data_IF_111738559970
#
_entry.id   IF_111738559970
#
_cell.length_a   1.000
_cell.length_b   1.000
_cell.length_c   1.000
_cell.angle_alpha   90.00
_cell.angle_beta   90.00
_cell.angle_gamma   90.00
#
_symmetry.space_group_name_H-M   'P 1'
#
loop_
_entity.id
_entity.type
_entity.pdbx_description
1 polymer ?
#
# COMPACT_ATOMS: atom_id res chain seq x y z
N UNK A 1 16.78 59.27 8.29
CA UNK A 1 16.10 59.44 9.81
C UNK A 1 14.96 58.84 10.12
N UNK A 2 14.78 58.22 11.42
CA UNK A 2 16.30 58.21 12.22
C UNK A 2 15.35 57.02 13.23
N UNK A 3 16.25 55.64 13.52
CA UNK A 3 16.72 55.31 14.72
C UNK A 3 16.65 55.26 15.89
N UNK A 4 16.48 53.35 16.08
CA UNK A 4 16.87 53.16 17.62
C UNK A 4 15.42 53.16 18.67
N UNK A 5 15.65 52.20 19.43
CA UNK A 5 16.22 51.26 19.70
C UNK A 5 15.91 49.61 20.73
N UNK A 6 16.98 48.98 21.08
CA UNK A 6 16.36 47.78 22.11
C UNK A 6 17.25 47.96 23.25
N UNK A 7 16.06 47.42 23.76
CA UNK A 7 16.46 46.77 25.73
C UNK A 7 15.43 45.50 26.06
N UNK A 8 16.18 44.38 25.97
CA UNK A 8 16.60 43.69 27.08
C UNK A 8 16.22 43.90 28.81
N UNK A 9 15.82 42.57 29.31
CA UNK A 9 15.63 42.40 30.29
C UNK A 9 14.69 40.80 31.06
N UNK A 10 15.80 39.97 31.01
CA UNK A 10 15.65 38.67 32.08
C UNK A 10 16.47 39.38 33.24
N UNK A 11 15.72 38.57 34.34
CA UNK A 11 16.42 37.45 34.77
C UNK A 11 15.12 36.67 36.07
N UNK A 12 15.07 35.41 36.52
CA UNK A 12 15.69 34.66 37.64
C UNK A 12 15.41 33.37 37.61
N UNK A 13 15.75 32.87 37.77
CA UNK A 13 15.38 31.34 38.22
C UNK A 13 15.44 30.83 39.73
N UNK A 14 14.44 30.27 40.14
CA UNK A 14 15.37 29.33 41.56
C UNK A 14 15.46 27.86 41.38
N UNK A 15 16.53 27.31 41.78
CA UNK A 15 16.88 25.45 41.76
C UNK A 15 16.14 24.75 43.09
N UNK A 16 16.33 23.71 43.21
CA UNK A 16 15.52 22.52 43.55
C UNK A 16 15.67 22.51 45.28
N UNK A 17 14.47 22.19 45.68
CA UNK A 17 14.54 21.16 47.02
C UNK A 17 14.19 19.49 46.83
N UNK A 18 15.33 19.00 47.77
CA UNK A 18 15.18 17.16 47.95
C UNK A 18 14.65 17.36 49.35
N UNK A 19 14.43 16.17 49.15
CA UNK A 19 14.18 15.49 50.79
C UNK A 19 13.35 14.55 50.81
N UNK A 20 13.91 13.43 50.86
CA UNK A 20 13.76 12.08 51.01
C UNK A 20 12.36 11.92 52.34
N UNK A 21 11.46 11.01 51.83
CA UNK A 21 11.32 9.70 52.68
C UNK A 21 10.54 8.61 52.58
N UNK A 22 10.34 7.47 53.28
CA UNK A 22 9.70 5.94 52.98
C UNK A 22 8.79 6.29 53.43
N UNK A 23 7.55 5.47 53.01
CA UNK A 23 6.73 4.27 53.53
C UNK A 23 5.84 3.64 52.90
N UNK A 24 6.03 2.39 52.54
CA UNK A 24 5.35 1.00 52.13
C UNK A 24 3.93 1.27 52.62
N UNK A 25 2.31 0.77 52.24
CA UNK A 25 1.44 0.21 52.59
C UNK A 25 1.16 -0.19 51.26
N UNK A 26 0.16 -1.62 51.18
CA UNK A 26 -0.60 -2.44 50.52
C UNK A 26 -2.17 -1.84 50.28
N UNK A 27 -2.71 -2.36 49.29
CA UNK A 27 -3.67 -2.02 48.96
C UNK A 27 -5.16 -2.26 49.58
N UNK A 28 -6.28 -1.62 49.68
CA UNK A 28 -7.69 -1.77 50.41
C UNK A 28 -8.27 -2.20 49.27
N UNK A 29 -9.02 -3.65 49.61
CA UNK A 29 -10.32 -4.13 48.99
C UNK A 29 -11.26 -3.16 49.34
N UNK A 30 -12.08 -3.29 47.92
CA UNK A 30 -13.66 -3.23 48.52
C UNK A 30 -14.34 -4.02 47.72
N UNK A 31 -15.02 -4.98 48.22
CA UNK A 31 -15.77 -5.73 47.96
C UNK A 31 -17.58 -5.28 48.03
N UNK A 32 -18.14 -5.28 47.08
CA UNK A 32 -19.76 -5.40 46.66
C UNK A 32 -20.03 -6.61 46.56
N UNK A 33 -21.09 -7.39 47.16
CA UNK A 33 -21.96 -8.72 46.46
C UNK A 33 -22.68 -8.32 45.83
N UNK A 34 -23.26 -9.23 44.92
CA UNK A 34 -24.86 -9.65 44.45
C UNK A 34 -25.96 -9.03 43.68
N UNK A 35 -27.06 -9.23 43.24
CA UNK A 35 -26.91 -10.95 42.75
C UNK A 35 -27.29 -11.79 41.74
N UNK A 36 -27.25 -13.24 41.32
CA UNK A 36 -27.85 -13.85 40.43
C UNK A 36 -29.36 -13.96 40.40
N UNK A 37 -29.96 -14.46 39.34
CA UNK A 37 -30.95 -14.99 38.82
C UNK A 37 -31.03 -15.57 37.68
N UNK A 38 -30.99 -16.67 38.11
CA UNK A 38 -32.16 -18.37 36.95
C UNK A 38 -33.36 -18.10 36.48
N UNK A 39 -33.59 -18.74 35.60
CA UNK A 39 -35.16 -18.70 34.90
C UNK A 39 -34.82 -20.54 34.35
N UNK A 40 -35.16 -21.13 34.37
CA UNK A 40 -35.60 -22.15 33.86
C UNK A 40 -36.92 -22.16 33.08
N UNK A 41 -37.24 -22.76 32.09
CA UNK A 41 -38.54 -23.35 31.25
C UNK A 41 -37.97 -23.52 30.09
N UNK A 42 -38.15 -24.51 29.41
CA UNK A 42 -39.71 -25.38 29.43
C UNK A 42 -39.08 -26.70 28.25
N UNK A 43 -39.83 -27.69 28.69
CA UNK A 43 -39.81 -28.99 28.12
C UNK A 43 -40.61 -29.30 26.82
N UNK A 44 -40.22 -29.94 25.84
CA UNK A 44 -41.11 -30.55 25.05
C UNK A 44 -41.25 -32.06 24.80
N UNK A 45 -42.11 -32.82 24.74
CA UNK A 45 -42.21 -34.02 24.80
C UNK A 45 -42.52 -34.79 23.32
N UNK A 46 -42.05 -35.91 22.53
CA UNK A 46 -42.74 -37.23 21.67
C UNK A 46 -43.30 -36.59 20.18
N UNK A 47 -42.51 -37.22 19.42
CA UNK A 47 -43.17 -38.71 18.32
C UNK A 47 -44.55 -37.88 17.49
N UNK A 48 -44.15 -38.00 15.77
CA UNK A 48 -45.19 -38.49 15.11
C UNK A 48 -44.44 -38.39 13.72
N UNK A 49 -44.75 -39.80 13.46
CA UNK A 49 -44.00 -40.61 11.78
C UNK A 49 -45.00 -39.95 11.19
N UNK A 50 -44.81 -40.08 9.40
CA UNK A 50 -45.09 -40.93 8.43
C UNK A 50 -44.87 -40.72 7.03
N UNK A 51 -44.21 -40.70 6.26
CA UNK A 51 -44.65 -41.07 4.92
C UNK A 51 -43.98 -40.16 3.73
N UNK A 52 -43.18 -40.28 2.85
CA UNK A 52 -43.04 -40.64 1.19
C UNK A 52 -42.71 -39.10 0.51
N UNK A 53 -42.04 -39.24 0.02
CA UNK A 53 -42.03 -39.40 -1.23
C UNK A 53 -40.52 -39.09 -1.87
N UNK A 54 -39.98 -39.87 -3.12
CA UNK A 54 -38.68 -39.94 -3.67
C UNK A 54 -39.13 -38.53 -4.72
N UNK A 55 -37.85 -38.10 -4.74
CA UNK A 55 -37.21 -37.18 -6.23
C UNK A 55 -35.97 -37.65 -6.05
N UNK A 56 -34.86 -38.62 -7.58
CA UNK A 56 -34.19 -38.93 -7.54
C UNK A 56 -33.70 -37.39 -8.68
N UNK A 57 -31.78 -37.42 -8.13
CA UNK A 57 -31.26 -36.89 -9.02
C UNK A 57 -30.60 -35.59 -8.66
N UNK A 58 -29.57 -35.62 -7.98
CA UNK A 58 -28.34 -35.35 -7.99
C UNK A 58 -27.28 -36.04 -7.20
N UNK A 59 -26.65 -36.64 -8.00
CA UNK A 59 -25.05 -37.69 -7.09
C UNK A 59 -24.22 -36.51 -6.58
N UNK A 60 -24.51 -35.53 -5.98
CA UNK A 60 -23.17 -35.17 -4.87
C UNK A 60 -22.23 -36.36 -4.58
N UNK A 61 -21.01 -36.42 -4.78
CA UNK A 61 -19.88 -36.66 -4.44
C UNK A 61 -19.92 -36.36 -3.10
N UNK A 62 -20.43 -36.67 -2.26
CA UNK A 62 -19.52 -36.36 -0.65
C UNK A 62 -18.56 -36.79 -0.65
N UNK A 63 -17.57 -36.43 -1.02
CA UNK A 63 -16.26 -36.44 -0.04
C UNK A 63 -16.19 -35.78 0.91
N UNK A 64 -16.74 -37.14 1.78
CA UNK A 64 -17.46 -36.57 3.38
C UNK A 64 -15.99 -36.42 3.87
N UNK A 65 -14.85 -35.60 4.04
CA UNK A 65 -14.27 -34.99 5.22
C UNK A 65 -14.93 -34.95 6.57
N UNK A 66 -15.19 -36.07 7.09
CA UNK A 66 -15.13 -35.95 8.60
C UNK A 66 -14.74 -34.45 9.10
N UNK A 67 -15.22 -33.13 9.04
CA UNK A 67 -15.14 -32.11 10.04
C UNK A 67 -14.50 -32.66 11.35
N UNK A 68 -13.21 -33.36 11.42
CA UNK A 68 -13.20 -33.14 13.21
C UNK A 68 -13.48 -32.12 13.99
N UNK A 69 -13.27 -32.32 15.12
CA UNK A 69 -13.20 -31.04 16.38
C UNK A 69 -12.24 -29.76 15.82
N UNK A 70 -12.86 -28.64 15.65
CA UNK A 70 -11.81 -27.58 15.31
C UNK A 70 -10.70 -27.73 16.65
N UNK A 71 -9.76 -27.66 16.65
CA UNK A 71 -8.57 -27.91 17.69
C UNK A 71 -8.43 -26.44 18.41
N UNK A 72 -8.56 -26.22 19.67
CA UNK A 72 -8.10 -24.90 20.50
C UNK A 72 -6.82 -25.01 21.03
N UNK A 73 -5.73 -24.06 20.09
CA UNK A 73 -4.71 -24.10 20.18
C UNK A 73 -4.00 -22.66 21.41
N UNK A 74 -2.83 -23.26 21.62
CA UNK A 74 -2.13 -22.23 22.55
C UNK A 74 -1.10 -21.07 21.86
N UNK A 75 -1.01 -20.15 22.09
CA UNK A 75 0.05 -19.65 21.33
C UNK A 75 1.39 -20.12 20.82
N UNK A 76 1.85 -20.72 21.80
CA UNK A 76 3.38 -21.63 21.13
C UNK A 76 3.07 -22.29 20.34
N UNK A 77 1.84 -23.22 19.96
CA UNK A 77 1.56 -24.02 19.11
C UNK A 77 0.65 -23.16 17.50
N UNK A 78 0.59 -22.09 17.77
CA UNK A 78 -0.09 -21.01 16.73
C UNK A 78 1.25 -20.48 16.55
N UNK A 79 2.26 -19.92 17.33
CA UNK A 79 3.52 -19.93 15.98
C UNK A 79 4.59 -21.01 15.88
N UNK A 80 4.25 -21.92 16.20
CA UNK A 80 4.99 -23.33 15.52
C UNK A 80 4.12 -23.73 14.42
N UNK A 81 3.02 -23.66 14.05
CA UNK A 81 2.46 -24.01 12.84
C UNK A 81 2.62 -23.17 11.85
N UNK A 82 2.70 -21.88 12.36
CA UNK A 82 2.77 -20.55 11.40
C UNK A 82 4.19 -20.73 10.83
N UNK A 83 5.73 -20.77 11.59
CA UNK A 83 6.65 -21.23 11.23
C UNK A 83 6.76 -22.40 10.31
N UNK A 84 5.85 -23.71 10.30
CA UNK A 84 5.93 -24.52 9.55
C UNK A 84 4.99 -24.58 8.26
N UNK A 85 3.69 -23.33 8.36
CA UNK A 85 3.54 -23.03 7.19
C UNK A 85 4.11 -22.04 6.16
N UNK A 86 5.17 -21.04 7.04
CA UNK A 86 6.04 -21.06 6.19
C UNK A 86 7.12 -21.21 4.75
N UNK A 87 7.57 -22.88 5.87
CA UNK A 87 8.26 -23.38 5.27
C UNK A 87 8.15 -23.68 4.31
N UNK A 88 7.04 -24.33 4.29
CA UNK A 88 6.10 -24.86 2.71
C UNK A 88 5.97 -23.93 2.12
N UNK A 89 5.66 -22.59 2.31
CA UNK A 89 5.26 -21.64 1.03
C UNK A 89 6.30 -21.14 0.50
N UNK A 90 6.95 -21.42 -0.74
CA UNK A 90 7.77 -21.02 -0.95
C UNK A 90 7.58 -19.68 -2.51
N UNK A 91 7.08 -18.59 -1.80
CA UNK A 91 6.78 -17.47 -3.20
C UNK A 91 7.71 -17.36 -4.02
N UNK A 92 7.92 -16.67 -5.16
CA UNK A 92 9.25 -15.45 -5.70
C UNK A 92 9.78 -14.56 -4.94
N UNK A 93 8.69 -13.99 -4.39
CA UNK A 93 9.56 -12.77 -3.12
C UNK A 93 9.43 -13.29 -1.79
N UNK A 94 10.44 -12.66 -1.75
CA UNK A 94 11.11 -13.43 -0.13
C UNK A 94 10.91 -11.92 1.06
N UNK A 95 10.05 -12.23 2.39
CA UNK A 95 9.97 -11.35 3.32
C UNK A 95 10.83 -11.49 3.90
N UNK A 96 11.68 -9.82 4.25
CA UNK A 96 13.01 -10.17 4.94
C UNK A 96 13.06 -9.46 6.29
N UNK A 97 12.52 -8.70 6.43
CA UNK A 97 11.99 -7.90 7.58
C UNK A 97 10.77 -7.49 7.87
N UNK A 98 9.72 -7.23 8.88
CA UNK A 98 8.93 -6.55 9.46
C UNK A 98 9.14 -5.46 10.69
N UNK A 99 8.51 -4.08 10.38
CA UNK A 99 8.45 -3.30 11.74
C UNK A 99 6.79 -3.61 12.16
N UNK A 100 6.29 -3.51 13.64
CA UNK A 100 5.19 -3.30 13.77
C UNK A 100 5.25 -2.40 14.75
N UNK A 101 4.67 -1.07 15.21
CA UNK A 101 4.18 -0.38 16.10
C UNK A 101 3.20 -1.58 17.44
N UNK A 102 2.57 -1.58 17.17
CA UNK A 102 1.93 -2.98 17.92
C UNK A 102 2.81 -3.68 19.39
N UNK A 103 3.78 -4.37 18.28
CA UNK A 103 4.45 -5.41 18.93
C UNK A 103 5.68 -4.29 19.39
N UNK A 104 6.22 -3.15 19.05
CA UNK A 104 6.99 -2.17 19.14
C UNK A 104 8.89 -2.56 18.59
N UNK A 105 8.48 -3.10 17.68
CA UNK A 105 9.77 -3.54 16.92
C UNK A 105 9.60 -4.00 15.73
N UNK A 106 11.21 -4.59 15.46
CA UNK A 106 11.37 -5.22 13.89
C UNK A 106 11.80 -6.89 14.33
N UNK A 107 10.62 -7.49 13.19
CA UNK A 107 11.26 -9.25 13.22
C UNK A 107 11.90 -9.75 12.04
N UNK A 108 12.61 -10.04 12.24
CA UNK A 108 13.37 -11.25 10.27
C UNK A 108 12.56 -12.16 10.38
N UNK A 109 11.38 -13.19 11.25
CA UNK A 109 11.42 -14.47 11.41
C UNK A 109 10.10 -13.79 10.37
N UNK A 110 10.00 -14.34 9.18
CA UNK A 110 8.50 -14.69 8.84
C UNK A 110 7.50 -14.57 9.34
N UNK A 111 7.63 -15.77 9.87
CA UNK A 111 6.20 -16.50 10.51
C UNK A 111 5.28 -15.30 11.83
N UNK A 112 6.27 -14.46 12.09
CA UNK A 112 6.20 -13.18 13.33
C UNK A 112 6.01 -11.96 12.31
N UNK A 113 5.40 -12.05 11.31
CA UNK A 113 5.15 -10.97 10.32
C UNK A 113 3.47 -11.04 10.15
N UNK A 114 2.99 -10.53 11.57
CA UNK A 114 1.53 -10.82 11.39
C UNK A 114 1.15 -9.62 11.77
N UNK A 115 -0.14 -9.23 11.02
CA UNK A 115 -0.95 -8.26 11.73
C UNK A 115 -2.07 -8.27 12.57
N UNK A 116 -2.97 -7.78 13.72
CA UNK A 116 -3.85 -8.10 14.59
C UNK A 116 -5.23 -8.38 13.31
N UNK A 117 -6.15 -9.06 13.70
CA UNK A 117 -7.43 -9.21 12.93
C UNK A 117 -8.42 -8.49 13.51
N UNK A 118 -7.83 -7.56 14.42
CA UNK A 118 -9.04 -6.60 14.89
C UNK A 118 -8.38 -5.25 14.77
N UNK A 119 -7.37 -4.92 13.83
CA UNK A 119 -6.89 -3.84 12.88
C UNK A 119 -7.99 -3.68 11.92
N UNK A 120 -8.00 -2.10 12.01
CA UNK A 120 -9.48 -1.55 11.37
C UNK A 120 -8.74 -1.89 9.81
N UNK A 121 -8.02 -1.67 9.46
CA UNK A 121 -7.39 -1.92 7.89
C UNK A 121 -7.74 -3.17 7.35
N UNK A 122 -7.66 -4.00 8.13
CA UNK A 122 -8.17 -5.74 7.96
C UNK A 122 -9.59 -6.26 7.75
N UNK A 123 -10.18 -5.57 8.45
CA UNK A 123 -11.73 -5.74 8.68
C UNK A 123 -12.84 -4.25 8.03
N UNK A 124 -11.88 -3.16 7.90
CA UNK A 124 -13.26 -2.08 7.46
C UNK A 124 -12.42 -1.53 6.15
N UNK A 125 -10.83 -1.66 5.85
CA UNK A 125 -10.09 -0.96 4.98
C UNK A 125 -9.83 0.35 5.15
N UNK A 126 -9.74 0.39 6.68
CA UNK A 126 -9.48 1.69 7.29
C UNK A 126 -7.58 1.91 7.42
N UNK A 127 -6.90 1.82 5.72
CA UNK A 127 -5.55 2.14 6.46
C UNK A 127 -5.14 2.65 5.24
N UNK A 128 -3.84 3.34 5.24
CA UNK A 128 -3.05 3.93 3.80
C UNK A 128 -1.56 3.19 3.98
N UNK A 129 -1.26 2.80 2.99
CA UNK A 129 0.25 2.47 2.53
C UNK A 129 1.09 2.98 1.63
N UNK A 130 2.21 3.03 1.59
CA UNK A 130 3.00 3.81 -0.09
C UNK A 130 3.77 2.43 0.06
N UNK A 131 5.04 2.68 -0.87
CA UNK A 131 5.38 1.44 -1.19
C UNK A 131 7.33 2.69 -2.32
N UNK A 132 8.27 2.10 -1.29
CA UNK A 132 9.69 2.50 -2.03
C UNK A 132 10.61 1.29 -2.77
N UNK A 133 11.14 2.04 -3.64
CA UNK A 133 12.12 1.01 -4.37
C UNK A 133 13.38 0.59 -3.15
N UNK A 134 14.29 -0.61 -3.41
CA UNK A 134 15.35 -0.24 -2.95
C UNK A 134 16.52 -0.68 -3.56
N UNK A 135 17.02 0.25 -4.29
CA UNK A 135 18.23 -0.06 -5.00
C UNK A 135 19.74 0.05 -4.87
N UNK A 136 21.20 -0.54 -4.89
CA UNK A 136 22.07 -0.84 -4.18
C UNK A 136 22.06 -0.29 -2.86
N UNK A 137 21.41 -0.65 -2.39
CA UNK A 137 20.99 -0.29 -0.60
C UNK A 137 21.07 1.27 -0.44
N UNK A 138 19.70 1.68 -1.16
CA UNK A 138 19.35 3.23 -1.35
C UNK A 138 17.89 3.29 -0.96
N UNK A 139 17.10 3.86 -0.54
CA UNK A 139 15.41 3.99 -0.78
C UNK A 139 15.25 5.10 -1.80
N UNK A 140 14.66 4.71 -3.25
CA UNK A 140 14.13 5.75 -3.93
C UNK A 140 12.86 6.58 -3.58
N UNK A 141 13.51 7.68 -3.76
CA UNK A 141 12.01 9.02 -3.26
C UNK A 141 11.58 8.50 -1.80
N UNK A 142 12.28 8.20 -0.96
CA UNK A 142 11.89 7.66 0.36
C UNK A 142 10.91 9.11 0.94
N UNK A 143 11.42 10.21 0.12
CA UNK A 143 10.96 11.41 1.04
C UNK A 143 9.54 11.70 0.42
N UNK A 144 9.61 11.74 -0.84
CA UNK A 144 7.92 12.38 -1.40
C UNK A 144 7.26 10.97 -1.38
N UNK A 145 7.78 9.69 -1.27
CA UNK A 145 6.66 8.44 -0.78
C UNK A 145 6.02 8.88 0.67
N UNK A 146 7.01 9.23 1.73
CA UNK A 146 6.49 9.98 2.96
C UNK A 146 5.27 10.96 3.06
N UNK A 147 5.77 11.76 1.86
CA UNK A 147 5.51 12.92 1.70
C UNK A 147 3.73 12.48 1.24
N UNK A 148 3.78 11.79 0.33
CA UNK A 148 2.34 10.98 0.20
C UNK A 148 1.49 10.36 0.47
N UNK A 149 1.81 9.17 1.54
CA UNK A 149 1.21 8.78 2.91
C UNK A 149 0.78 9.87 3.53
N UNK A 150 1.53 10.52 4.05
CA UNK A 150 1.47 11.53 4.93
C UNK A 150 -0.41 11.89 4.70
N UNK A 151 -0.34 12.52 3.61
CA UNK A 151 -0.92 13.64 2.68
C UNK A 151 -2.14 12.34 3.07
N UNK A 152 -2.37 10.73 2.20
CA UNK A 152 -3.22 10.13 2.52
C UNK A 152 -3.67 9.69 3.81
N UNK A 153 -2.97 9.88 4.75
CA UNK A 153 -3.48 9.78 6.02
C UNK A 153 -4.35 10.51 6.30
N UNK A 154 -3.83 11.93 6.49
CA UNK A 154 -4.94 12.89 6.86
C UNK A 154 -6.14 13.16 5.92
N UNK A 155 -5.98 12.76 4.86
CA UNK A 155 -7.12 12.34 4.02
C UNK A 155 -8.27 11.14 4.30
N UNK A 156 -7.52 10.29 4.73
CA UNK A 156 -8.63 9.22 6.21
C UNK A 156 -8.28 9.78 7.25
N UNK A 157 -8.57 10.60 7.24
CA UNK A 157 -8.55 11.16 8.79
C UNK A 157 -7.47 9.67 9.70
N UNK A 158 -6.74 9.61 9.52
CA UNK A 158 -5.71 8.57 10.50
C UNK A 158 -4.31 9.63 11.53
N UNK A 159 -4.92 9.74 12.61
CA UNK A 159 -3.72 10.05 13.81
C UNK A 159 -2.45 9.35 13.32
N UNK A 160 -1.29 10.17 13.22
CA UNK A 160 -0.24 9.56 12.93
C UNK A 160 0.48 8.98 14.71
N UNK A 161 0.63 7.87 14.46
CA UNK A 161 1.66 7.30 16.07
C UNK A 161 2.81 7.60 15.99
N UNK A 162 3.75 8.35 15.49
CA UNK A 162 4.97 8.85 15.21
C UNK A 162 4.72 10.00 14.02
N UNK A 163 6.07 11.20 14.57
CA UNK A 163 6.13 12.10 14.00
C UNK A 163 6.70 11.60 12.31
N UNK A 164 6.97 12.81 11.44
CA UNK A 164 7.55 12.07 10.39
C UNK A 164 8.99 11.86 10.05
N UNK A 165 9.92 12.37 10.92
CA UNK A 165 11.36 11.67 10.97
C UNK A 165 11.50 10.51 11.70
N UNK A 166 10.12 10.66 13.06
CA UNK A 166 10.63 9.20 13.52
C UNK A 166 9.75 7.82 12.19
N UNK A 167 9.22 8.26 11.80
CA UNK A 167 8.64 7.45 10.64
C UNK A 167 9.34 6.98 10.09
N UNK A 168 10.21 8.04 9.27
CA UNK A 168 11.37 7.85 8.36
C UNK A 168 12.63 7.02 8.94
N UNK A 169 12.79 7.24 9.77
CA UNK A 169 13.87 6.87 10.59
C UNK A 169 13.69 5.17 10.92
N UNK A 170 12.54 5.01 10.96
CA UNK A 170 11.39 3.39 11.36
C UNK A 170 11.99 2.36 10.21
N UNK A 171 11.69 2.90 9.33
CA UNK A 171 11.24 2.61 7.69
C UNK A 171 12.75 2.54 7.25
N UNK A 172 14.05 3.31 7.54
CA UNK A 172 15.55 3.07 7.26
C UNK A 172 15.95 2.02 7.93
N UNK A 173 15.94 2.43 9.15
CA UNK A 173 15.81 1.01 10.42
C UNK A 173 15.36 -0.64 9.85
N UNK A 174 14.54 -0.54 9.70
CA UNK A 174 13.76 -1.67 8.85
C UNK A 174 14.39 -2.48 7.61
N UNK A 175 14.63 -1.63 6.53
CA UNK A 175 15.67 -1.65 5.69
C UNK A 175 16.96 -2.28 6.29
N UNK A 176 17.45 -1.49 6.94
CA UNK A 176 18.82 -1.48 7.57
C UNK A 176 18.84 -3.10 8.15
N UNK A 177 18.01 -3.60 8.89
CA UNK A 177 17.61 -5.01 9.59
C UNK A 177 17.71 -6.15 8.78
N UNK A 178 17.08 -6.03 7.66
CA UNK A 178 16.49 -6.90 6.52
C UNK A 178 17.95 -7.18 5.47
N UNK A 179 18.63 -6.12 6.03
CA UNK A 179 20.49 -5.99 4.61
C UNK A 179 19.67 -6.55 3.04
N UNK A 180 18.85 -6.05 2.83
CA UNK A 180 18.21 -5.73 1.69
C UNK A 180 18.72 -4.81 0.65
N UNK A 181 19.48 -5.16 -0.63
CA UNK A 181 20.15 -4.60 -1.28
C UNK A 181 19.21 -4.38 -2.90
N UNK A 182 17.80 -4.95 -2.86
CA UNK A 182 17.46 -4.71 -4.37
C UNK A 182 15.95 -4.98 -3.84
N UNK A 183 14.98 -4.62 -3.93
CA UNK A 183 13.78 -4.97 -3.48
C UNK A 183 12.71 -3.69 -3.61
N UNK A 184 12.41 -3.93 -2.46
CA UNK A 184 10.81 -2.93 -1.90
C UNK A 184 10.29 -2.91 -1.02
N UNK A 185 10.69 -1.38 -0.10
CA UNK A 185 9.88 -1.23 1.39
C UNK A 185 8.40 -1.18 1.04
N UNK A 186 7.49 -1.57 1.32
CA UNK A 186 6.09 -1.38 1.58
C UNK A 186 5.88 -0.97 3.14
N UNK A 187 4.97 -0.21 3.03
CA UNK A 187 4.37 0.24 4.78
C UNK A 187 2.91 0.88 4.87
N UNK A 188 2.53 0.32 5.78
CA UNK A 188 1.10 1.11 6.26
C UNK A 188 0.89 1.87 7.14
N UNK A 189 -0.02 2.58 7.43
CA UNK A 189 -0.93 3.45 8.64
C UNK A 189 -2.26 3.00 8.69
N UNK A 190 -2.50 2.77 9.64
CA UNK A 190 -3.86 2.32 10.41
C UNK A 190 -4.02 2.91 11.31
N UNK A 191 -5.39 2.72 11.15
CA UNK A 191 -5.96 3.60 12.48
C UNK A 191 -5.94 2.31 13.88
N UNK A 192 -5.46 1.36 13.31
CA UNK A 192 -4.81 0.53 14.53
C UNK A 192 -6.05 -0.33 15.05
N UNK A 193 -5.51 -1.59 15.72
CA UNK A 193 -6.65 -2.88 16.90
C UNK A 193 -7.66 -1.84 17.45
N UNK A 194 -8.40 -2.43 17.35
CA UNK A 194 -9.80 -2.23 18.25
C UNK A 194 -11.29 -2.69 18.45
N UNK A 195 -12.38 -2.38 18.53
CA UNK A 195 -13.67 -3.04 18.08
C UNK A 195 -13.85 -3.43 16.88
N UNK A 196 -14.94 -4.22 16.23
CA UNK A 196 -15.38 -4.30 14.75
C UNK A 196 -16.79 -3.37 14.68
N UNK A 197 -16.25 -2.20 15.29
CA UNK A 197 -17.67 -1.53 14.96
C UNK A 197 -17.39 -0.69 13.51
N UNK A 198 -17.46 0.64 13.47
CA UNK A 198 -17.35 0.92 12.33
C UNK A 198 -16.73 2.44 12.27
N UNK A 199 -17.49 3.01 13.46
CA UNK A 199 -16.63 4.44 14.00
C UNK A 199 -14.86 3.43 14.93
N UNK A 200 -14.42 4.16 14.95
CA UNK A 200 -13.00 4.11 15.24
C UNK A 200 -13.15 4.77 16.72
N UNK A 201 -13.82 5.59 16.94
CA UNK A 201 -13.73 6.54 18.15
C UNK A 201 -13.98 6.19 19.16
N UNK A 202 -14.59 4.82 19.16
CA UNK A 202 -14.92 4.00 20.80
C UNK A 202 -14.10 2.79 20.99
N UNK A 203 -13.50 2.54 20.24
CA UNK A 203 -12.88 1.20 19.79
C UNK A 203 -11.21 0.84 19.59
N UNK A 204 -10.84 2.13 18.89
CA UNK A 204 -9.49 2.10 18.50
C UNK A 204 -8.48 2.00 19.71
N UNK A 205 -7.53 1.92 19.98
CA UNK A 205 -6.61 2.43 21.19
C UNK A 205 -5.77 3.39 20.35
N UNK A 206 -4.80 3.31 19.84
CA UNK A 206 -3.87 4.02 18.97
C UNK A 206 -3.94 3.21 17.63
N UNK A 207 -3.01 4.26 16.75
CA UNK A 207 -2.93 3.94 15.73
C UNK A 207 -1.80 3.11 15.57
N UNK A 208 -1.56 2.68 13.93
CA UNK A 208 -0.41 1.82 14.05
C UNK A 208 0.43 2.18 12.68
N UNK A 209 2.03 1.97 12.57
CA UNK A 209 2.63 1.47 11.83
C UNK A 209 3.27 0.55 11.38
N UNK A 210 2.94 -0.16 10.57
CA UNK A 210 3.71 -1.61 9.58
C UNK A 210 4.45 -0.71 8.48
N UNK A 211 5.57 -1.93 8.67
CA UNK A 211 6.51 -1.54 7.70
C UNK A 211 6.93 -3.33 7.22
N UNK A 212 6.91 -3.69 5.86
CA UNK A 212 8.10 -5.04 5.05
C UNK A 212 8.45 -4.73 4.25
N UNK A 213 9.86 -5.28 4.24
CA UNK A 213 10.78 -5.09 3.35
C UNK A 213 10.98 -6.78 2.66
N UNK A 214 11.02 -6.43 1.27
CA UNK A 214 10.06 -7.41 0.21
C UNK A 214 11.47 -7.93 -0.71
N UNK A 215 12.45 -8.59 -0.87
CA UNK A 215 13.27 -8.58 -1.68
C UNK A 215 12.46 -8.90 -3.12
N UNK A 216 13.03 -8.79 -4.19
CA UNK A 216 12.81 -8.89 -5.25
C UNK A 216 13.97 -8.80 -6.32
N UNK A 217 15.00 -10.04 -6.85
CA UNK A 217 15.80 -9.82 -7.60
C UNK A 217 15.36 -9.69 -9.13
N UNK A 218 14.02 -10.05 -9.65
CA UNK A 218 13.68 -9.83 -10.92
C UNK A 218 14.12 -9.17 -11.77
N UNK A 219 15.16 -9.24 -12.58
CA UNK A 219 15.38 -8.12 -13.97
C UNK A 219 14.20 -7.40 -14.13
N UNK A 220 14.53 -5.68 -14.65
CA UNK A 220 13.41 -5.01 -15.13
C UNK A 220 13.27 -5.42 -16.66
N UNK A 221 12.27 -5.79 -17.44
CA UNK A 221 12.00 -6.05 -17.97
C UNK A 221 11.32 -4.78 -19.00
N UNK A 222 11.69 -4.91 -20.28
CA UNK A 222 11.30 -3.50 -21.04
C UNK A 222 10.48 -3.69 -22.32
N UNK A 223 10.05 -5.63 -22.26
CA UNK A 223 9.10 -6.04 -23.20
C UNK A 223 7.67 -5.60 -23.41
N UNK A 224 7.26 -4.88 -24.11
CA UNK A 224 6.00 -4.05 -24.87
C UNK A 224 4.50 -4.92 -24.60
N UNK A 225 3.76 -4.61 -23.41
CA UNK A 225 2.57 -5.21 -23.20
C UNK A 225 1.49 -4.62 -23.90
N UNK A 226 0.67 -6.00 -23.64
CA UNK A 226 -1.10 -5.44 -24.27
C UNK A 226 -1.71 -5.07 -22.90
N UNK A 227 -2.66 -4.02 -23.13
CA UNK A 227 -3.61 -3.19 -22.22
C UNK A 227 -5.14 -3.36 -22.81
N UNK A 228 -5.81 -3.47 -21.85
CA UNK A 228 -7.70 -3.52 -22.33
C UNK A 228 -8.42 -2.31 -21.68
N UNK A 229 -9.61 -1.56 -22.34
CA UNK A 229 -9.95 -0.71 -21.13
C UNK A 229 -10.95 -1.65 -19.96
N UNK A 230 -10.78 -1.48 -19.17
CA UNK A 230 -11.20 -1.95 -17.97
C UNK A 230 -13.07 -1.51 -17.73
N UNK A 231 -13.57 -2.92 -17.74
CA UNK A 231 -15.14 -2.55 -17.12
C UNK A 231 -15.28 -2.11 -15.71
N UNK A 232 -14.67 -2.62 -14.97
CA UNK A 232 -14.59 -2.54 -13.81
C UNK A 232 -14.23 -0.89 -13.19
N UNK A 233 -15.49 0.19 -12.69
CA UNK A 233 -15.79 1.47 -12.31
C UNK A 233 -13.98 1.61 -11.55
N UNK A 234 -13.27 2.38 -12.01
CA UNK A 234 -12.45 3.20 -11.21
C UNK A 234 -13.15 3.63 -9.76
N UNK A 235 -12.08 4.05 -8.59
CA UNK A 235 -12.46 5.00 -7.42
C UNK A 235 -12.85 5.90 -7.72
N UNK A 236 -14.03 6.81 -7.03
CA UNK A 236 -14.44 7.98 -7.09
C UNK A 236 -13.03 8.90 -6.63
N UNK A 237 -12.77 10.00 -7.33
CA UNK A 237 -11.42 11.12 -6.84
C UNK A 237 -11.24 11.34 -5.52
N UNK A 238 -11.69 11.27 -4.96
CA UNK A 238 -11.93 10.89 -2.77
C UNK A 238 -11.20 9.91 -2.78
N UNK A 239 -11.16 8.94 -3.11
CA UNK A 239 -10.35 7.78 -2.55
C UNK A 239 -9.52 6.96 -3.60
N UNK A 240 -9.46 7.83 -5.45
CA UNK A 240 -8.77 7.63 -5.92
C UNK A 240 -6.90 8.03 -5.92
N UNK A 241 -6.96 9.43 -5.37
CA UNK A 241 -5.60 10.27 -5.30
C UNK A 241 -5.48 9.99 -4.20
N UNK A 242 -6.19 9.35 -2.70
CA UNK A 242 -5.65 8.51 -1.95
C UNK A 242 -5.11 7.16 -2.09
N UNK A 243 -4.11 6.84 -1.35
CA UNK A 243 -3.00 5.84 -1.77
C UNK A 243 -3.64 4.46 -0.30
N UNK A 244 -4.89 4.03 -0.37
CA UNK A 244 -5.16 2.90 0.65
C UNK A 244 -5.56 1.81 0.19
N UNK A 245 -5.90 1.20 1.47
CA UNK A 245 -5.95 -0.33 1.37
C UNK A 245 -7.14 -1.08 0.72
N UNK A 246 -7.89 0.12 0.06
CA UNK A 246 -9.38 -0.18 -0.46
C UNK A 246 -8.71 -0.48 -2.20
N UNK A 247 -8.42 -1.99 -2.08
CA UNK A 247 -8.15 -2.58 -3.59
C UNK A 247 -9.10 -3.33 -4.11
N UNK A 248 -10.01 -3.70 -3.80
CA UNK A 248 -11.11 -4.55 -4.70
C UNK A 248 -10.87 -4.20 -5.86
N UNK A 249 -11.63 -2.67 -6.57
CA UNK A 249 -11.69 -2.12 -7.40
C UNK A 249 -10.07 -2.91 -8.65
N UNK A 250 -9.28 -2.18 -7.88
CA UNK A 250 -7.65 -2.68 -8.46
C UNK A 250 -7.35 -4.10 -9.03
N UNK A 251 -8.07 -5.14 -7.85
CA UNK A 251 -8.05 -6.67 -8.01
C UNK A 251 -8.66 -6.86 -9.46
N UNK A 252 -9.92 -6.25 -9.33
CA UNK A 252 -11.21 -6.71 -10.02
C UNK A 252 -10.31 -6.92 -11.35
N UNK A 253 -10.11 -4.70 -11.56
CA UNK A 253 -9.32 -4.53 -12.79
C UNK A 253 -8.34 -4.97 -13.26
N UNK A 254 -7.45 -6.11 -12.50
CA UNK A 254 -5.89 -6.66 -12.84
C UNK A 254 -6.11 -7.76 -13.51
N UNK A 255 -7.78 -8.76 -12.69
CA UNK A 255 -7.87 -10.29 -12.78
C UNK A 255 -8.53 -10.03 -14.30
N UNK A 256 -9.67 -8.68 -14.80
CA UNK A 256 -10.04 -8.69 -15.91
C UNK A 256 -9.12 -8.75 -16.92
N UNK A 257 -8.03 -7.76 -17.06
CA UNK A 257 -6.92 -8.04 -17.72
C UNK A 257 -6.23 -8.90 -18.27
N UNK A 258 -6.33 -10.04 -17.04
CA UNK A 258 -5.24 -11.15 -17.11
C UNK A 258 -6.27 -12.26 -17.94
N UNK A 259 -7.42 -12.26 -17.80
CA UNK A 259 -8.75 -13.26 -18.42
C UNK A 259 -8.57 -13.07 -19.96
N UNK A 260 -8.48 -11.00 -20.42
CA UNK A 260 -8.23 -11.00 -22.00
C UNK A 260 -6.98 -10.76 -22.28
N UNK A 261 -5.81 -11.82 -21.78
CA UNK A 261 -4.42 -11.67 -21.80
C UNK A 261 -4.49 -10.71 -21.92
N UNK A 262 -4.19 -9.79 -21.70
CA UNK A 262 -3.84 -8.29 -21.37
C UNK A 262 -2.95 -8.64 -19.93
N UNK A 263 -1.80 -7.16 -20.10
CA UNK A 263 -0.81 -7.22 -18.40
C UNK A 263 -1.43 -5.79 -17.81
N UNK A 264 -2.53 -5.30 -18.16
CA UNK A 264 -3.12 -4.77 -17.27
C UNK A 264 -4.43 -3.99 -17.74
N UNK A 265 -5.47 -3.99 -17.05
CA UNK A 265 -6.76 -2.85 -17.56
C UNK A 265 -6.84 -1.20 -17.44
N UNK A 266 -6.49 -0.48 -18.21
CA UNK A 266 -6.42 1.27 -17.98
C UNK A 266 -8.18 1.29 -17.78
N UNK A 267 -8.22 2.41 -16.52
CA UNK A 267 -9.61 2.91 -16.14
C UNK A 267 -9.48 3.64 -17.01
N UNK A 268 -11.40 4.43 -16.85
CA UNK A 268 -11.86 5.94 -17.53
C UNK A 268 -12.44 6.56 -16.36
N UNK A 269 -11.78 8.19 -16.36
CA UNK A 269 -12.90 8.87 -15.25
C UNK A 269 -14.22 8.68 -15.31
N UNK A 270 -15.02 9.27 -14.47
CA UNK A 270 -16.67 9.72 -14.90
C UNK A 270 -16.72 10.58 -16.25
N UNK A 271 -15.69 11.08 -16.70
CA UNK A 271 -16.15 12.25 -17.91
C UNK A 271 -15.92 11.25 -19.28
N UNK A 272 -15.25 10.31 -18.95
CA UNK A 272 -14.71 9.40 -20.05
C UNK A 272 -12.87 9.28 -20.55
N UNK A 273 -12.44 10.44 -19.83
CA UNK A 273 -11.03 10.37 -20.25
C UNK A 273 -9.91 9.64 -19.31
N UNK A 274 -8.86 8.87 -19.74
CA UNK A 274 -8.27 8.32 -19.64
C UNK A 274 -7.29 8.50 -18.04
N UNK A 275 -7.73 7.44 -16.83
CA UNK A 275 -7.40 7.96 -15.90
C UNK A 275 -6.20 6.77 -15.83
N UNK A 276 -6.03 6.42 -15.05
CA UNK A 276 -4.79 5.32 -14.74
C UNK A 276 -4.86 3.61 -14.74
N UNK A 277 -3.89 2.78 -14.44
CA UNK A 277 -4.30 1.11 -14.48
C UNK A 277 -4.13 1.08 -12.82
N UNK A 278 -4.71 -0.48 -12.50
CA UNK A 278 -4.92 -0.94 -11.37
C UNK A 278 -3.84 -0.56 -10.34
N UNK A 279 -2.24 -0.44 -10.75
CA UNK A 279 -0.99 0.11 -10.18
C UNK A 279 -0.18 1.10 -10.43
N UNK A 280 -0.60 1.83 -11.62
CA UNK A 280 0.04 2.50 -12.32
C UNK A 280 -0.46 3.60 -12.85
N UNK A 281 0.29 4.82 -13.01
CA UNK A 281 0.00 5.78 -14.35
C UNK A 281 0.00 5.19 -15.78
N UNK A 282 -0.24 6.30 -16.55
CA UNK A 282 0.17 5.97 -18.11
C UNK A 282 0.15 7.19 -18.30
N UNK A 283 1.11 7.32 -19.29
CA UNK A 283 1.67 8.10 -20.75
C UNK A 283 2.00 7.80 -21.91
N UNK A 284 1.73 8.85 -22.35
CA UNK A 284 1.23 8.49 -23.71
C UNK A 284 2.42 10.02 -24.83
N UNK A 285 3.13 9.47 -25.93
CA UNK A 285 4.08 10.60 -26.96
C UNK A 285 3.39 10.30 -27.73
N UNK A 286 2.89 11.91 -28.56
CA UNK A 286 2.26 12.21 -30.02
C UNK A 286 3.36 11.81 -30.80
N UNK A 287 2.60 12.39 -31.93
CA UNK A 287 3.22 12.19 -32.90
C UNK A 287 4.31 13.51 -33.08
N UNK A 288 3.60 15.17 -32.60
CA UNK A 288 4.34 16.42 -32.26
C UNK A 288 5.38 16.11 -31.90
N UNK A 289 5.99 15.11 -30.60
CA UNK A 289 6.69 14.40 -30.00
C UNK A 289 6.27 15.31 -28.19
N UNK A 290 5.41 15.14 -28.01
CA UNK A 290 5.06 16.06 -26.67
C UNK A 290 4.66 14.46 -25.88
N UNK A 291 5.34 14.57 -24.23
CA UNK A 291 4.87 13.82 -23.51
C UNK A 291 3.47 13.93 -22.87
N UNK A 292 2.46 13.29 -22.84
CA UNK A 292 1.54 13.54 -22.35
C UNK A 292 1.00 12.64 -21.00
N UNK A 293 0.53 13.15 -19.98
CA UNK A 293 0.02 12.45 -19.12
C UNK A 293 -1.14 12.51 -18.61
N UNK A 294 -2.33 12.07 -18.08
CA UNK A 294 -3.77 12.55 -17.38
C UNK A 294 -3.64 13.40 -15.95
N UNK A 295 -4.80 14.27 -15.74
CA UNK A 295 -4.61 14.60 -14.84
C UNK A 295 -4.01 13.90 -13.34
N UNK A 296 -3.69 14.39 -12.22
CA UNK A 296 -3.38 14.20 -10.52
C UNK A 296 -4.47 13.79 -9.94
N UNK A 297 -5.91 15.05 -10.11
CA UNK A 297 -6.69 14.81 -9.05
C UNK A 297 -7.88 14.12 -9.26
N UNK A 298 -8.28 12.81 -10.09
CA UNK A 298 -8.66 11.81 -10.30
C UNK A 298 -8.29 11.04 -10.29
N UNK A 299 -6.79 10.37 -10.20
CA UNK A 299 -6.13 9.46 -9.94
C UNK A 299 -4.93 9.68 -8.89
N UNK A 300 -4.38 8.38 -8.64
CA UNK A 300 -3.39 8.22 -7.65
C UNK A 300 -2.00 9.47 -8.45
N UNK A 301 -1.47 10.39 -7.58
CA UNK A 301 -0.23 11.48 -7.36
C UNK A 301 1.04 10.54 -7.53
N UNK A 302 1.62 9.53 -8.71
CA UNK A 302 2.23 8.84 -8.59
C UNK A 302 3.53 9.39 -8.40
N UNK A 303 4.54 9.01 -7.31
CA UNK A 303 5.75 9.41 -7.49
C UNK A 303 6.92 8.80 -8.71
N UNK A 304 6.55 8.14 -9.08
CA UNK A 304 7.44 7.37 -10.29
C UNK A 304 6.77 8.30 -11.58
N UNK A 305 5.71 8.58 -11.63
CA UNK A 305 5.02 9.34 -12.82
C UNK A 305 5.74 11.17 -12.61
N UNK A 306 5.41 11.36 -11.87
CA UNK A 306 6.19 12.41 -11.17
C UNK A 306 7.53 13.02 -11.46
N UNK A 307 8.43 11.44 -10.88
CA UNK A 307 9.77 11.78 -11.35
C UNK A 307 10.41 11.63 -13.41
N UNK A 308 9.53 11.15 -13.39
CA UNK A 308 9.35 10.81 -15.18
C UNK A 308 9.09 12.47 -15.63
N UNK A 309 8.09 12.66 -15.49
CA UNK A 309 7.75 13.97 -15.72
C UNK A 309 9.15 14.98 -15.58
N UNK A 310 9.73 15.21 -14.72
CA UNK A 310 11.05 15.90 -14.40
C UNK A 310 12.21 15.26 -15.57
N UNK A 311 12.80 14.55 -15.34
CA UNK A 311 13.29 13.48 -16.27
C UNK A 311 13.19 13.79 -17.69
N UNK A 312 12.18 13.92 -18.29
CA UNK A 312 11.25 14.02 -19.31
C UNK A 312 11.38 15.34 -19.86
N UNK A 313 12.43 16.16 -18.76
CA UNK A 313 12.47 17.73 -19.29
C UNK A 313 14.17 17.54 -19.98
N UNK A 314 14.96 16.60 -19.60
CA UNK A 314 15.75 16.27 -20.36
C UNK A 314 15.82 15.96 -21.68
N UNK A 315 14.94 15.02 -22.28
CA UNK A 315 14.89 15.18 -23.06
C UNK A 315 14.19 16.10 -24.20
N UNK A 316 13.75 16.83 -23.45
CA UNK A 316 12.89 17.98 -24.17
C UNK A 316 14.05 18.91 -24.28
N UNK A 317 15.36 19.28 -23.39
CA UNK A 317 16.42 20.16 -23.84
C UNK A 317 17.64 19.27 -24.93
N UNK A 318 17.08 18.16 -25.21
CA UNK A 318 18.00 17.32 -26.14
C UNK A 318 17.46 17.09 -27.16
N UNK A 319 16.03 17.86 -27.19
CA UNK A 319 15.46 17.86 -28.87
C UNK A 319 14.54 16.51 -29.32
N UNK A 320 14.74 15.53 -28.67
CA UNK A 320 14.27 13.80 -28.37
C UNK A 320 12.36 14.21 -28.00
N UNK A 321 12.31 15.61 -27.21
CA UNK A 321 10.66 15.47 -27.01
C UNK A 321 10.45 17.34 -27.44
N UNK A 322 9.51 17.67 -28.00
CA UNK A 322 8.93 18.85 -27.89
C UNK A 322 8.03 19.22 -26.70
N UNK A 323 8.06 18.75 -25.91
CA UNK A 323 6.90 19.31 -24.68
C UNK A 323 6.84 18.42 -23.62
N UNK A 324 6.51 18.93 -22.38
CA UNK A 324 5.68 17.68 -21.61
C UNK A 324 4.54 18.30 -21.08
N UNK A 325 3.55 17.64 -21.13
CA UNK A 325 2.18 18.08 -20.52
C UNK A 325 1.40 17.25 -19.76
N UNK A 326 1.02 18.00 -18.64
CA UNK A 326 -0.30 17.23 -17.84
C UNK A 326 -1.92 17.58 -17.89
N UNK A 327 -2.39 16.78 -18.92
CA UNK A 327 -4.00 17.29 -18.84
C UNK A 327 -4.89 16.09 -19.22
N UNK A 328 -6.62 16.21 -19.29
CA UNK A 328 -7.49 15.19 -19.93
C UNK A 328 -6.87 14.59 -21.38
N UNK A 329 -6.44 13.62 -21.20
CA UNK A 329 -6.23 12.69 -22.83
C UNK A 329 -7.42 12.04 -22.75
N UNK A 330 -7.95 12.37 -24.34
CA UNK A 330 -9.06 11.15 -24.75
C UNK A 330 -8.68 9.76 -25.11
N UNK A 331 -9.63 8.69 -25.46
CA UNK A 331 -9.08 7.58 -25.69
C UNK A 331 -8.76 7.43 -26.38
N UNK A 332 -9.30 7.94 -27.65
CA UNK A 332 -8.92 8.25 -29.24
C UNK A 332 -7.64 9.03 -29.29
N UNK A 333 -7.65 9.58 -28.25
CA UNK A 333 -6.75 10.24 -28.38
C UNK A 333 -4.96 9.31 -27.98
N UNK A 334 -4.94 8.74 -26.98
CA UNK A 334 -4.48 7.77 -26.16
C UNK A 334 -4.21 6.40 -27.30
N UNK A 335 -4.70 6.56 -27.72
CA UNK A 335 -4.87 5.11 -28.93
C UNK A 335 -4.45 5.52 -30.07
N UNK A 336 -4.05 6.91 -30.60
CA UNK A 336 -3.57 7.56 -32.01
C UNK A 336 -1.74 7.87 -31.38
N UNK A 337 -2.11 8.07 -30.42
CA UNK A 337 -0.13 8.58 -29.64
C UNK A 337 0.97 7.15 -30.53
N UNK A 338 1.90 7.65 -30.59
CA UNK A 338 3.26 6.87 -31.46
C UNK A 338 3.49 5.94 -30.20
N UNK A 339 3.92 6.50 -29.12
CA UNK A 339 3.80 5.81 -28.39
C UNK A 339 2.86 5.78 -26.31
N UNK A 340 2.81 4.42 -26.06
CA UNK A 340 2.21 4.31 -24.72
C UNK A 340 2.65 3.47 -23.58
N UNK A 341 2.86 4.03 -22.62
CA UNK A 341 3.49 3.48 -21.13
C UNK A 341 2.85 3.35 -20.04
N UNK A 342 2.98 2.34 -18.96
CA UNK A 342 2.20 2.54 -18.04
C UNK A 342 4.10 2.66 -16.99
N UNK A 343 3.73 3.50 -16.32
CA UNK A 343 4.65 4.21 -14.92
C UNK A 343 4.56 3.98 -13.46
N UNK A 344 4.81 3.26 -12.75
CA UNK A 344 4.96 3.10 -11.29
C UNK A 344 6.23 2.19 -10.62
N UNK A 345 6.12 2.40 -9.41
CA UNK A 345 7.19 1.71 -8.68
C UNK A 345 7.93 0.39 -8.67
N UNK A 346 6.40 -0.53 -9.20
CA UNK A 346 6.82 -2.20 -9.56
C UNK A 346 7.59 -1.68 -10.70
N UNK A 347 7.19 -1.42 -11.68
CA UNK A 347 7.61 -1.74 -13.36
C UNK A 347 8.47 -0.15 -13.90
N UNK A 348 8.53 0.29 -13.52
CA UNK A 348 9.11 1.49 -13.77
C UNK A 348 8.84 2.39 -15.02
N UNK A 349 8.93 1.92 -15.93
CA UNK A 349 8.73 2.57 -17.18
C UNK A 349 8.30 1.08 -18.19
N UNK A 350 7.51 1.08 -18.85
CA UNK A 350 6.78 -0.33 -19.41
C UNK A 350 5.83 0.26 -20.84
N UNK A 351 6.80 -0.26 -22.25
CA UNK A 351 5.92 -0.11 -23.34
C UNK A 351 4.83 -0.42 -22.94
N UNK A 352 4.01 -0.12 -23.73
CA UNK A 352 2.31 -0.50 -24.29
C UNK A 352 2.18 -0.43 -25.92
N UNK A 353 2.18 -1.88 -26.26
CA UNK A 353 2.11 -2.15 -28.00
C UNK A 353 0.54 -2.38 -28.68
N UNK A 354 0.06 -2.46 -27.71
CA UNK A 354 -0.99 -2.53 -27.85
C UNK A 354 -2.51 -2.26 -26.94
N UNK A 355 -3.64 -1.19 -27.21
CA UNK A 355 -4.64 -1.46 -26.72
C UNK A 355 -6.10 -1.37 -27.15
N UNK A 356 -6.36 -2.39 -26.38
CA UNK A 356 -7.93 -3.12 -26.43
C UNK A 356 -7.34 -3.83 -28.11
N UNK A 357 -7.58 -3.92 -29.11
CA UNK A 357 -7.44 -4.09 -30.21
C UNK A 357 -6.58 -3.54 -31.37
N UNK A 358 -6.57 -2.38 -30.83
CA UNK A 358 -5.49 -1.35 -31.84
C UNK A 358 -3.84 -1.16 -30.95
N UNK A 359 -3.55 -1.43 -32.35
CA UNK A 359 -1.61 -1.03 -32.74
C UNK A 359 -1.32 0.12 -31.85
N UNK A 360 -0.82 0.41 -31.09
CA UNK A 360 0.18 2.03 -30.39
C UNK A 360 1.14 1.90 -31.31
N UNK A 361 1.53 2.94 -32.24
CA UNK A 361 2.54 2.80 -33.19
C UNK A 361 2.77 2.18 -34.12
N UNK A 362 3.72 1.76 -33.88
CA UNK A 362 4.27 0.88 -35.53
C UNK A 362 3.99 -0.90 -34.60
N UNK A 363 3.62 -1.00 -32.95
CA UNK A 363 3.48 -2.70 -32.33
C UNK A 363 4.47 -2.41 -31.72
N UNK A 364 5.52 -1.89 -31.49
CA UNK A 364 7.35 -2.08 -30.93
C UNK A 364 7.17 -1.23 -29.91
N UNK A 365 8.17 -1.33 -29.27
CA UNK A 365 8.62 -0.78 -27.75
C UNK A 365 9.32 0.63 -28.08
N UNK A 366 8.62 1.95 -27.92
CA UNK A 366 9.11 2.74 -28.50
C UNK A 366 10.44 3.39 -28.03
N UNK A 367 11.13 4.14 -28.52
CA UNK A 367 12.40 4.85 -28.03
C UNK A 367 12.31 5.91 -27.16
N UNK A 368 11.25 6.68 -26.69
CA UNK A 368 10.79 7.72 -25.60
C UNK A 368 10.88 7.24 -24.52
N UNK A 369 9.91 5.67 -24.05
CA UNK A 369 9.51 4.74 -23.43
C UNK A 369 11.08 4.25 -22.88
N UNK A 370 12.01 3.85 -23.88
CA UNK A 370 13.00 3.17 -23.25
C UNK A 370 14.22 3.86 -22.48
N UNK A 371 14.04 5.33 -23.32
CA UNK A 371 14.58 6.25 -22.92
C UNK A 371 15.00 6.92 -21.44
N UNK A 372 13.05 6.99 -21.33
CA UNK A 372 12.60 7.41 -20.23
C UNK A 372 12.96 5.85 -19.24
N UNK A 373 12.70 4.83 -19.24
CA UNK A 373 13.13 4.03 -18.44
C UNK A 373 14.40 3.44 -18.21
N UNK A 374 15.74 4.45 -19.05
CA UNK A 374 16.88 4.05 -18.80
C UNK A 374 17.24 5.44 -18.02
N UNK A 375 16.40 6.35 -18.30
CA UNK A 375 16.78 7.56 -17.29
C UNK A 375 16.46 7.74 -15.92
N UNK A 376 15.34 6.68 -15.45
CA UNK A 376 14.79 6.16 -14.41
C UNK A 376 15.66 5.31 -13.69
N UNK A 377 16.04 4.29 -14.69
CA UNK A 377 17.22 3.08 -13.81
C UNK A 377 18.54 4.32 -13.22
N UNK A 378 18.80 4.82 -14.36
CA UNK A 378 20.40 5.94 -13.59
C UNK A 378 20.00 6.93 -13.03
N UNK A 379 18.92 7.67 -12.87
CA UNK A 379 18.70 8.22 -11.56
C UNK A 379 18.22 7.67 -9.98
N UNK A 380 18.14 5.95 -10.73
CA UNK A 380 17.77 5.45 -9.37
C UNK A 380 18.85 4.73 -8.50
N UNK A 381 20.22 4.81 -9.53
CA UNK A 381 21.47 4.37 -9.39
C UNK A 381 22.49 5.51 -8.91
N UNK A 382 22.08 6.24 -9.31
CA UNK A 382 23.61 7.44 -9.40
C UNK A 382 22.58 8.83 -9.28
N UNK A 383 21.66 9.02 -9.10
CA UNK A 383 20.73 10.23 -9.03
C UNK A 383 21.29 10.97 -7.31
N UNK A 384 21.02 12.26 -7.32
CA UNK A 384 22.03 12.84 -5.87
C UNK A 384 21.17 12.36 -4.43
N UNK A 385 21.56 12.81 -3.60
CA UNK A 385 21.17 12.17 -2.31
C UNK A 385 19.26 12.82 -1.57
N UNK A 386 18.93 13.64 -2.72
CA UNK A 386 17.38 14.38 -2.41
C UNK A 386 16.94 13.22 -2.65
N UNK A 387 16.82 12.11 -3.75
CA UNK A 387 16.36 11.37 -4.39
C UNK A 387 16.83 9.60 -4.26
N UNK A 388 17.57 9.22 -3.39
CA UNK A 388 18.05 8.30 -2.89
C UNK A 388 18.72 8.37 -1.77
N UNK A 389 18.06 8.07 -0.24
CA UNK A 389 18.54 7.43 0.70
C UNK A 389 19.07 6.71 1.60
N UNK A 390 20.58 7.04 1.27
CA UNK A 390 21.46 5.46 1.95
C UNK A 390 20.66 5.24 3.35
N UNK A 391 20.91 3.85 2.87
CA UNK A 391 20.14 2.56 4.13
C UNK A 391 21.91 2.23 4.72
N UNK A 392 21.71 2.85 6.17
CA UNK A 392 23.31 2.50 7.28
C UNK A 392 23.52 0.46 7.35
#
# INVERSE_FOLDING_TARGET
>A
MASFSASLLQPQHPTPAKSSDVSLQSPLLYRTNLPFRSLDGFRFLRNGSVSTNRIDAFTHRDSGVEISDVPILTASEVVERLRSSRENSKGKQEFLAMYSSVVGGITTDPAAMVIPMDDHMVHRGHGVFDTAAIMDGHLYELDQHLDRILRSASMAKITLPFDRETIRNILIQTVSASRCQKGSLRYWLSVGPGDFQLSPSSGCHQPALYAIVIQDQSPFDSKGVRVVTSSIPIKPPQFATMKSVNYLPNVLSKMEAEEKGAFAAIWLDEDGFIAEGPNMNVGFVTKEKELLMPRFDKILSGCTAKRVLTLAEGLVREGKLGSVTVRDVSVEEGKQADEMMLIGSGILVRPVVQWDEQVIGDGKEGPISQALLNLILDDMKSGPPTVRVAVP
#
